data_IF_068810958685
#
_entry.id   IF_068810958685
#
_cell.length_a   1.000
_cell.length_b   1.000
_cell.length_c   1.000
_cell.angle_alpha   90.00
_cell.angle_beta   90.00
_cell.angle_gamma   90.00
#
_symmetry.space_group_name_H-M   'P 1'
#
loop_
_entity.id
_entity.type
_entity.pdbx_description
1 polymer ?
#
# COMPACT_ATOMS: atom_id res chain seq x y z
N UNK A 1 12.97 10.96 -10.24
CA UNK A 1 12.66 10.15 -8.96
C UNK A 1 12.28 10.74 -7.54
N UNK A 2 11.09 10.82 -7.28
CA UNK A 2 10.57 11.65 -5.81
C UNK A 2 11.20 10.64 -4.73
N UNK A 3 12.62 10.82 -4.75
CA UNK A 3 12.93 10.17 -3.23
C UNK A 3 12.01 10.32 -1.81
N UNK A 4 11.47 11.72 -1.88
CA UNK A 4 11.18 12.12 -0.98
C UNK A 4 9.74 10.95 -0.59
N UNK A 5 8.74 10.79 -1.72
CA UNK A 5 7.67 9.64 -1.95
C UNK A 5 8.53 8.24 -1.66
N UNK A 6 9.35 8.03 -1.88
CA UNK A 6 9.57 6.46 -1.53
C UNK A 6 10.03 6.33 0.03
N UNK A 7 10.86 8.03 0.23
CA UNK A 7 10.92 7.77 2.08
C UNK A 7 9.59 7.99 2.91
N UNK A 8 8.64 8.74 2.29
CA UNK A 8 8.00 8.59 3.26
C UNK A 8 6.86 7.42 3.07
N UNK A 9 6.72 6.47 1.95
CA UNK A 9 6.24 5.21 1.92
C UNK A 9 6.71 4.47 3.20
N UNK A 10 8.40 4.30 2.82
CA UNK A 10 8.87 3.43 3.96
C UNK A 10 8.75 4.12 5.18
N UNK A 11 8.81 5.11 5.93
CA UNK A 11 8.33 5.90 7.02
C UNK A 11 7.18 5.49 7.04
N UNK A 12 6.10 5.59 6.56
CA UNK A 12 4.50 5.34 6.63
C UNK A 12 4.26 3.37 7.10
N UNK A 13 5.25 3.01 6.27
CA UNK A 13 5.44 1.24 6.34
C UNK A 13 5.71 0.79 7.89
N UNK A 14 6.80 1.72 8.59
CA UNK A 14 7.76 1.44 9.49
C UNK A 14 6.63 2.08 10.42
N UNK A 15 6.12 2.94 10.47
CA UNK A 15 4.62 3.28 11.21
C UNK A 15 3.18 2.85 11.88
N UNK A 16 2.99 1.93 10.10
CA UNK A 16 1.42 1.22 10.24
C UNK A 16 2.29 -0.37 10.99
N UNK A 17 3.48 -0.60 10.52
CA UNK A 17 3.20 -1.90 11.46
C UNK A 17 3.83 -1.69 13.15
N UNK A 18 4.96 -0.52 13.20
CA UNK A 18 4.41 -0.37 15.09
C UNK A 18 3.43 0.12 15.33
N UNK A 19 2.45 0.67 14.54
CA UNK A 19 1.42 1.45 15.05
C UNK A 19 0.39 -0.32 15.56
N UNK A 20 0.71 -1.08 14.82
CA UNK A 20 -0.09 -2.31 14.79
C UNK A 20 0.49 -3.38 16.03
N UNK A 21 1.62 -3.01 16.04
CA UNK A 21 2.14 -3.90 17.01
C UNK A 21 1.85 -2.92 18.51
N UNK A 22 1.97 -1.47 18.49
CA UNK A 22 1.98 -1.03 19.58
C UNK A 22 0.51 -1.00 20.14
N UNK A 23 -0.56 -1.04 19.46
CA UNK A 23 -1.69 -0.85 20.00
C UNK A 23 -2.78 -1.69 19.63
N UNK A 24 -2.51 -2.97 20.02
CA UNK A 24 -3.98 -4.08 20.51
C UNK A 24 -4.72 -3.53 20.43
N UNK A 25 -5.52 -2.82 20.33
CA UNK A 25 -6.58 -2.42 21.38
C UNK A 25 -7.85 -2.74 19.53
N UNK A 26 -7.32 -2.37 18.38
CA UNK A 26 -7.99 -3.08 17.07
C UNK A 26 -8.41 -4.55 16.92
N UNK A 27 -7.10 -5.10 17.16
CA UNK A 27 -7.02 -6.74 17.58
C UNK A 27 -8.43 -7.08 18.21
N UNK A 28 -8.26 -6.24 19.74
CA UNK A 28 -9.13 -6.74 21.12
C UNK A 28 -10.51 -6.19 20.41
N UNK A 29 -10.73 -5.66 19.93
CA UNK A 29 -12.39 -5.10 20.01
C UNK A 29 -13.12 -5.69 18.55
N UNK A 30 -12.23 -6.05 17.48
CA UNK A 30 -12.32 -7.26 16.14
C UNK A 30 -12.30 -8.14 16.04
N UNK A 31 -11.20 -8.88 17.32
CA UNK A 31 -10.44 -10.02 17.46
C UNK A 31 -10.05 -10.55 16.54
N UNK A 32 -9.20 -9.52 15.14
CA UNK A 32 -8.90 -9.58 14.23
C UNK A 32 -7.98 -8.12 13.99
N UNK A 33 -6.48 -8.40 13.66
CA UNK A 33 -5.69 -6.96 13.28
C UNK A 33 -5.87 -6.98 11.85
N UNK A 34 -6.35 -5.79 11.79
CA UNK A 34 -6.08 -5.04 10.23
C UNK A 34 -4.33 -4.47 10.11
N UNK A 35 -3.89 -4.86 8.90
CA UNK A 35 -2.32 -5.23 8.31
C UNK A 35 -2.77 -4.20 7.23
N UNK A 36 -2.16 -3.04 7.09
CA UNK A 36 -2.11 -1.48 6.51
C UNK A 36 -0.80 -1.80 5.33
N UNK A 37 -0.27 -2.69 5.39
CA UNK A 37 0.98 -3.23 4.23
C UNK A 37 0.32 -2.94 2.95
N UNK A 38 -0.62 -4.38 2.62
CA UNK A 38 -1.28 -4.74 1.65
C UNK A 38 -1.63 -3.37 0.51
N UNK A 39 -2.26 -2.02 1.46
CA UNK A 39 -2.47 -0.85 0.95
C UNK A 39 -1.88 -0.23 0.55
N UNK A 40 -0.39 -0.33 1.43
CA UNK A 40 0.17 1.02 1.36
C UNK A 40 1.27 0.17 -0.20
N UNK A 41 0.74 -1.32 -0.10
CA UNK A 41 1.61 -1.86 -1.64
C UNK A 41 0.58 -1.35 -2.43
N UNK A 42 -0.73 -1.52 -2.31
CA UNK A 42 -1.27 -0.93 -3.53
C UNK A 42 -1.11 0.28 -3.87
N UNK A 43 -0.84 1.42 -2.79
CA UNK A 43 -0.26 2.51 -3.26
C UNK A 43 0.55 3.03 -4.11
N UNK A 44 1.96 1.56 -2.99
CA UNK A 44 3.77 2.07 -3.64
C UNK A 44 3.62 1.49 -5.46
N UNK A 45 2.36 0.07 -5.32
CA UNK A 45 2.78 -0.13 -6.74
C UNK A 45 1.78 0.79 -7.87
N UNK A 46 0.91 1.69 -7.45
CA UNK A 46 0.50 2.52 -8.71
C UNK A 46 1.13 4.02 -8.55
N UNK A 47 2.50 3.94 -7.70
CA UNK A 47 2.97 5.25 -7.71
C UNK A 47 4.23 5.57 -7.78
N UNK A 48 5.26 4.26 -7.55
CA UNK A 48 6.47 4.33 -7.71
C UNK A 48 7.10 3.26 -8.47
N UNK A 49 8.53 3.58 -8.97
CA UNK A 49 8.99 2.23 -10.20
C UNK A 49 9.12 1.22 -9.13
N UNK A 50 9.30 0.18 -9.61
CA UNK A 50 9.52 -1.05 -9.44
C UNK A 50 10.72 -1.06 -8.18
N UNK A 51 11.78 -0.55 -8.12
CA UNK A 51 12.46 -0.90 -7.10
C UNK A 51 11.92 -0.05 -5.69
N UNK A 52 10.69 0.76 -6.16
CA UNK A 52 10.28 1.13 -4.49
C UNK A 52 9.26 0.07 -4.14
N UNK A 53 8.73 -0.56 -4.92
CA UNK A 53 7.88 -1.52 -4.59
C UNK A 53 8.32 -2.84 -4.28
N UNK A 54 9.93 -3.24 -4.77
CA UNK A 54 10.36 -4.04 -3.98
C UNK A 54 11.03 -3.49 -2.66
N UNK A 55 11.21 -2.62 -2.54
CA UNK A 55 12.13 -1.19 -1.09
C UNK A 55 11.02 -1.81 0.11
N UNK A 56 9.92 -1.37 -0.30
CA UNK A 56 8.82 -1.74 0.03
C UNK A 56 8.07 -2.76 0.93
N UNK A 57 8.35 -4.36 -0.49
CA UNK A 57 8.14 -5.60 0.04
C UNK A 57 9.02 -6.25 1.20
N UNK A 58 10.31 -5.79 0.64
CA UNK A 58 11.36 -6.50 1.64
C UNK A 58 11.46 -5.73 2.93
N UNK A 59 11.54 -4.23 3.22
CA UNK A 59 11.49 -3.61 4.27
C UNK A 59 10.22 -3.42 5.23
N UNK A 60 9.20 -3.20 4.59
CA UNK A 60 7.58 -3.54 5.33
C UNK A 60 7.64 -5.39 5.83
N UNK A 61 8.21 -5.77 5.02
CA UNK A 61 7.98 -7.57 5.39
C UNK A 61 8.84 -7.81 6.30
N UNK A 62 10.44 -7.46 6.01
CA UNK A 62 11.03 -7.22 7.62
C UNK A 62 10.50 -6.56 8.72
N UNK A 63 10.23 -5.45 8.77
CA UNK A 63 9.74 -4.86 9.74
C UNK A 63 8.38 -5.62 10.76
N UNK A 64 7.41 -6.38 9.44
CA UNK A 64 6.32 -6.82 10.08
C UNK A 64 6.76 -7.98 11.03
N UNK A 65 7.55 -8.61 10.22
CA UNK A 65 8.15 -10.27 10.66
C UNK A 65 9.17 -10.05 12.13
N UNK A 66 9.74 -8.85 11.57
CA UNK A 66 10.43 -8.85 13.80
C UNK A 66 9.53 -8.01 14.43
N UNK A 67 8.49 -7.39 14.31
CA UNK A 67 7.61 -7.46 15.18
C UNK A 67 6.18 -8.53 15.64
N UNK A 68 6.07 -9.28 14.61
CA UNK A 68 5.10 -10.41 14.62
C UNK A 68 6.07 -11.63 15.16
N UNK A 69 4.60 -12.41 15.16
CA UNK A 69 5.44 -13.79 15.86
C UNK A 69 5.86 -14.90 14.57
N UNK A 70 5.63 -14.49 13.39
CA UNK A 70 6.30 -15.15 11.92
C UNK A 70 7.30 -15.05 11.53
N UNK A 71 8.22 -16.35 11.52
CA UNK A 71 9.83 -16.03 10.74
C UNK A 71 9.94 -15.20 10.17
N UNK A 72 11.20 -14.77 10.67
CA UNK A 72 11.91 -13.43 9.05
C UNK A 72 11.94 -13.96 8.03
N UNK A 73 11.18 -12.65 7.24
CA UNK A 73 11.39 -13.26 5.75
C UNK A 73 10.20 -13.55 5.10
N UNK A 74 8.96 -14.36 5.65
CA UNK A 74 7.78 -14.97 5.15
C UNK A 74 7.01 -14.01 4.85
N UNK A 75 7.00 -12.90 5.13
CA UNK A 75 5.82 -11.44 4.91
C UNK A 75 6.26 -11.08 3.16
N UNK A 76 7.66 -10.73 2.71
CA UNK A 76 8.24 -10.38 1.70
C UNK A 76 7.34 -10.96 0.71
N UNK A 77 7.43 -12.17 0.36
CA UNK A 77 7.14 -12.87 -0.57
C UNK A 77 5.51 -12.13 -0.94
N UNK A 78 4.38 -12.89 -0.47
CA UNK A 78 3.38 -12.29 -0.03
C UNK A 78 3.37 -11.15 -0.73
N UNK A 79 4.03 -10.07 -0.10
CA UNK A 79 3.53 -8.39 -0.11
C UNK A 79 4.51 -8.22 -1.71
N UNK A 80 5.26 -8.89 -1.96
CA UNK A 80 5.88 -8.50 -3.43
C UNK A 80 4.91 -9.60 -4.30
N UNK A 81 4.29 -9.94 -4.48
CA UNK A 81 3.16 -10.56 -5.36
C UNK A 81 2.77 -9.91 -5.42
N UNK A 82 1.80 -9.27 -4.18
CA UNK A 82 0.74 -8.64 -4.54
C UNK A 82 1.33 -7.22 -5.44
N UNK A 83 1.88 -6.30 -4.78
CA UNK A 83 2.71 -5.12 -5.57
C UNK A 83 3.12 -5.26 -6.79
N UNK A 84 3.72 -6.19 -7.11
CA UNK A 84 3.89 -6.81 -8.24
C UNK A 84 2.96 -6.72 -9.63
N UNK A 85 1.90 -7.51 -8.91
CA UNK A 85 0.77 -8.15 -9.73
C UNK A 85 -0.17 -6.63 -10.34
N UNK A 86 -0.14 -6.34 -9.03
CA UNK A 86 -1.44 -4.67 -9.54
C UNK A 86 0.36 -3.66 -10.51
N UNK A 87 1.71 -3.81 -10.44
CA UNK A 87 2.53 -2.67 -10.89
C UNK A 87 2.45 -3.29 -12.37
N UNK A 88 2.71 -4.36 -13.15
CA UNK A 88 2.29 -4.71 -14.33
C UNK A 88 0.70 -4.62 -14.93
N UNK A 89 -0.14 -4.33 -14.02
CA UNK A 89 -1.49 -3.96 -14.76
C UNK A 89 -1.78 -2.36 -14.73
N UNK A 90 -0.53 -1.57 -13.75
CA UNK A 90 -1.18 -0.22 -13.53
C UNK A 90 -1.54 0.85 -14.77
N UNK A 91 -1.20 0.73 -15.76
CA UNK A 91 -1.47 1.69 -16.54
C UNK A 91 -2.80 1.49 -17.17
N UNK A 92 -3.74 0.47 -16.76
CA UNK A 92 -4.88 -0.05 -16.92
C UNK A 92 -5.91 0.38 -15.47
N UNK A 93 -5.41 0.49 -14.65
CA UNK A 93 -6.16 0.71 -13.22
C UNK A 93 -6.23 2.12 -13.22
N UNK A 94 -7.02 3.30 -12.86
CA UNK A 94 -7.88 4.30 -12.61
C UNK A 94 -7.85 4.53 -11.15
N UNK A 95 -6.29 4.98 -11.13
CA UNK A 95 -5.59 5.03 -9.60
C UNK A 95 -6.67 5.80 -8.77
N UNK A 96 -6.96 7.22 -9.45
CA UNK A 96 -8.06 8.39 -8.58
C UNK A 96 -9.21 7.67 -8.78
N UNK A 97 -9.78 6.89 -8.16
CA UNK A 97 -10.89 6.37 -8.39
C UNK A 97 -11.27 6.16 -7.17
N UNK A 98 -12.20 6.42 -6.14
CA UNK A 98 -11.83 5.43 -4.91
C UNK A 98 -12.76 4.27 -4.91
N UNK A 99 -13.70 3.85 -6.22
CA UNK A 99 -14.11 2.35 -6.85
C UNK A 99 -12.90 1.31 -7.00
N UNK A 100 -11.72 1.88 -7.34
CA UNK A 100 -10.92 1.41 -7.45
C UNK A 100 -9.53 0.76 -6.62
N UNK A 101 -9.19 1.72 -5.79
CA UNK A 101 -8.68 1.55 -4.88
C UNK A 101 -9.44 1.34 -3.63
N UNK A 102 -10.14 1.05 -3.23
CA UNK A 102 -11.04 0.01 -2.39
C UNK A 102 -11.43 -1.41 -3.17
N UNK A 103 -11.44 -1.81 -3.94
CA UNK A 103 -11.47 -3.00 -4.98
C UNK A 103 -10.21 -3.52 -4.91
N UNK A 104 -9.17 -2.63 -4.72
CA UNK A 104 -7.58 -3.28 -5.15
C UNK A 104 -6.91 -3.42 -3.87
N UNK A 105 -7.65 -2.65 -2.63
CA UNK A 105 -7.31 -2.74 -0.78
C UNK A 105 -7.47 -3.96 -0.69
N UNK A 106 -8.87 -4.31 -1.09
CA UNK A 106 -9.78 -5.77 -0.65
C UNK A 106 -8.71 -6.42 -1.46
N UNK A 107 -8.55 -6.79 -2.34
CA UNK A 107 -7.84 -7.90 -3.10
C UNK A 107 -6.46 -7.98 -2.47
N UNK A 108 -5.87 -7.05 -2.22
CA UNK A 108 -4.52 -7.09 -1.96
C UNK A 108 -4.90 -7.99 -0.44
N UNK A 109 -5.27 -7.20 0.79
CA UNK A 109 -5.46 -7.68 1.91
C UNK A 109 -6.55 -8.86 1.91
N UNK A 110 -6.67 -9.21 0.96
CA UNK A 110 -7.28 -10.96 0.86
C UNK A 110 -6.72 -11.94 0.49
N UNK A 111 -5.55 -11.37 -0.45
CA UNK A 111 -4.49 -11.97 -1.44
C UNK A 111 -3.35 -12.32 -0.30
N UNK A 112 -2.95 -11.44 -0.10
CA UNK A 112 -1.60 -11.37 1.14
C UNK A 112 -1.79 -12.45 2.11
N UNK A 113 -2.39 -12.09 3.01
CA UNK A 113 -2.77 -13.43 4.31
C UNK A 113 -2.71 -14.67 4.28
N UNK A 114 -3.26 -15.24 2.51
CA UNK A 114 -3.75 -16.52 2.00
C UNK A 114 -2.49 -16.99 1.43
N UNK A 115 -1.61 -15.91 0.80
CA UNK A 115 -0.33 -16.47 0.43
C UNK A 115 0.87 -16.83 1.50
N UNK A 116 0.43 -15.88 2.61
CA UNK A 116 1.30 -15.99 3.77
C UNK A 116 0.85 -16.99 4.73
N UNK A 117 -0.17 -17.79 4.36
CA UNK A 117 -1.03 -18.93 4.95
C UNK A 117 0.00 -20.02 4.27
N UNK A 118 -0.45 -20.17 3.06
CA UNK A 118 0.47 -20.90 1.93
C UNK A 118 1.67 -21.27 2.14
N UNK A 119 2.43 -20.12 2.27
CA UNK A 119 3.89 -20.71 2.46
C UNK A 119 4.45 -21.04 4.04
N UNK A 120 3.36 -20.98 4.93
CA UNK A 120 3.91 -21.06 6.51
C UNK A 120 2.99 -22.35 6.38
N UNK A 121 2.07 -22.75 5.67
CA UNK A 121 1.54 -24.68 5.51
C UNK A 121 2.92 -24.98 4.66
N UNK A 122 3.04 -24.54 3.72
CA UNK A 122 4.45 -24.93 2.73
C UNK A 122 5.96 -25.56 3.57
N UNK A 123 6.14 -24.55 4.60
CA UNK A 123 6.97 -24.75 5.34
C UNK A 123 7.12 -25.40 6.79
N UNK A 124 5.65 -26.33 6.97
CA UNK A 124 5.71 -27.08 8.22
C UNK A 124 5.06 -26.39 9.52
N UNK A 125 4.20 -25.52 9.21
CA UNK A 125 4.57 -24.39 10.09
C UNK A 125 2.44 -25.08 11.07
N UNK A 126 2.81 -25.43 12.20
CA UNK A 126 1.04 -25.42 12.50
C UNK A 126 0.16 -24.58 12.90
N UNK A 127 -0.67 -23.85 12.30
CA UNK A 127 -1.01 -22.79 12.05
C UNK A 127 -3.03 -23.48 12.79
N UNK A 128 -3.39 -22.38 13.43
CA UNK A 128 -4.47 -22.62 14.38
C UNK A 128 -5.98 -22.04 13.20
N UNK A 129 -5.93 -22.96 12.14
CA UNK A 129 -6.86 -22.13 11.31
C UNK A 129 -8.76 -23.27 11.90
N UNK A 130 -9.24 -22.16 12.37
CA UNK A 130 -10.56 -22.55 12.73
C UNK A 130 -11.72 -21.72 12.23
N UNK A 131 -12.90 -21.96 12.66
CA UNK A 131 -14.25 -20.77 12.27
C UNK A 131 -13.81 -19.05 12.58
N UNK A 132 -13.00 -18.79 13.46
CA UNK A 132 -12.53 -17.63 13.61
C UNK A 132 -11.63 -16.95 12.61
N UNK A 133 -11.21 -17.86 11.98
CA UNK A 133 -9.89 -17.43 11.26
C UNK A 133 -10.52 -16.73 9.71
N UNK A 134 -12.00 -17.40 9.23
CA UNK A 134 -12.62 -16.70 8.21
C UNK A 134 -13.65 -15.50 8.62
N UNK A 135 -13.24 -15.36 10.05
CA UNK A 135 -14.10 -13.83 10.59
C UNK A 135 -12.51 -13.21 10.67
N UNK A 136 -11.75 -13.63 10.57
CA UNK A 136 -10.58 -12.47 10.88
C UNK A 136 -10.23 -11.90 9.11
N UNK A 137 -9.80 -13.42 8.84
CA UNK A 137 -10.09 -13.30 7.32
C UNK A 137 -10.75 -12.04 6.35
N UNK A 138 -12.21 -11.81 6.85
CA UNK A 138 -13.13 -11.09 6.69
C UNK A 138 -12.76 -9.48 6.89
N UNK A 139 -12.32 -9.44 8.35
CA UNK A 139 -12.14 -7.96 8.84
C UNK A 139 -10.76 -7.31 8.01
N UNK A 140 -9.96 -8.08 8.38
CA UNK A 140 -8.71 -7.84 7.35
C UNK A 140 -8.96 -7.13 5.86
N UNK A 141 -9.53 -8.07 5.03
CA UNK A 141 -10.07 -7.83 3.80
C UNK A 141 -10.97 -6.63 3.78
N UNK A 142 -11.65 -6.31 4.77
CA UNK A 142 -12.49 -5.23 4.68
C UNK A 142 -11.90 -4.20 5.03
N UNK A 143 -10.77 -4.55 5.82
CA UNK A 143 -10.11 -3.13 6.68
C UNK A 143 -9.07 -2.67 5.26
N UNK A 144 -8.68 -3.17 4.70
CA UNK A 144 -7.63 -3.62 3.62
C UNK A 144 -8.65 -2.06 2.50
N UNK A 145 -9.82 -2.82 2.55
CA UNK A 145 -10.44 -1.92 1.26
C UNK A 145 -11.06 -1.05 1.85
N UNK A 146 -10.93 -0.28 2.79
CA UNK A 146 -11.45 0.93 3.32
C UNK A 146 -10.46 1.91 3.76
N UNK A 147 -8.79 1.44 3.81
CA UNK A 147 -7.63 2.19 4.52
C UNK A 147 -6.88 2.02 3.23
N UNK A 148 -6.89 1.61 1.97
CA UNK A 148 -6.31 1.91 1.00
C UNK A 148 -6.81 3.42 0.07
N UNK A 149 -8.03 3.82 0.52
CA UNK A 149 -8.78 5.31 -0.19
C UNK A 149 -8.02 6.19 0.92
N UNK A 150 -8.10 6.12 1.99
CA UNK A 150 -7.34 6.79 2.81
C UNK A 150 -6.14 7.21 3.04
N UNK A 151 -5.50 6.22 2.48
CA UNK A 151 -3.86 6.41 2.23
C UNK A 151 -3.80 6.79 1.29
N UNK A 152 -4.75 6.72 -0.11
CA UNK A 152 -4.66 7.89 -0.98
C UNK A 152 -4.50 9.32 -0.81
N UNK A 153 -5.89 9.40 -0.09
CA UNK A 153 -5.83 10.79 0.18
C UNK A 153 -4.80 11.70 0.88
N UNK A 154 -4.48 10.54 2.07
CA UNK A 154 -3.24 11.36 2.71
C UNK A 154 -2.19 11.22 2.03
N UNK A 155 -1.28 10.55 1.48
CA UNK A 155 -0.58 10.50 0.03
C UNK A 155 -0.49 11.64 -0.47
N UNK A 156 -1.57 11.65 -1.21
CA UNK A 156 -2.08 13.16 -2.30
C UNK A 156 -1.66 14.05 -1.77
N UNK A 157 -2.37 14.00 -0.77
CA UNK A 157 -2.74 15.36 0.53
C UNK A 157 -0.97 15.92 0.81
N UNK A 158 -0.31 14.75 1.30
CA UNK A 158 1.25 14.95 1.68
C UNK A 158 1.92 15.47 0.31
N UNK A 159 1.88 14.81 -0.66
CA UNK A 159 2.37 15.49 -1.74
C UNK A 159 2.18 16.71 -2.51
N UNK A 160 0.66 17.58 -2.02
CA UNK A 160 0.26 18.85 -2.66
C UNK A 160 1.08 19.24 -1.26
N UNK A 161 1.16 19.31 -0.07
CA UNK A 161 2.14 19.61 1.08
C UNK A 161 3.54 19.79 0.57
N UNK A 162 4.13 19.03 0.81
CA UNK A 162 5.91 18.84 0.22
C UNK A 162 5.99 19.10 -1.09
N UNK A 163 5.39 18.34 -1.90
CA UNK A 163 5.75 18.55 -3.24
C UNK A 163 6.66 20.00 -3.74
N UNK A 164 7.21 19.88 -5.08
CA UNK A 164 7.72 20.86 -5.32
C UNK A 164 6.43 22.29 -5.78
N UNK A 165 6.10 22.68 -6.16
CA UNK A 165 5.21 24.11 -6.39
C UNK A 165 4.84 23.65 -7.63
N UNK A 166 3.95 23.18 -8.37
CA UNK A 166 3.66 23.34 -9.97
C UNK A 166 4.04 24.59 -10.14
N UNK A 167 4.93 24.93 -11.12
CA UNK A 167 4.89 26.29 -11.69
C UNK A 167 3.92 26.76 -12.17
N UNK A 168 3.15 27.57 -11.87
CA UNK A 168 2.38 28.36 -12.45
C UNK A 168 2.08 28.41 -14.27
N UNK A 169 1.94 27.58 -14.79
CA UNK A 169 1.77 27.98 -16.69
C UNK A 169 1.20 29.12 -16.58
N UNK A 170 1.50 30.24 -16.13
CA UNK A 170 1.51 31.79 -16.89
C UNK A 170 0.56 31.72 -17.72
N UNK A 171 -0.54 32.18 -18.36
CA UNK A 171 -1.12 31.82 -20.18
C UNK A 171 -0.42 32.58 -20.90
N UNK A 172 0.60 34.13 -20.11
CA UNK A 172 1.38 34.57 -20.98
C UNK A 172 3.16 33.37 -21.05
N UNK A 173 3.28 33.19 -21.89
CA UNK A 173 4.30 32.06 -22.50
C UNK A 173 5.27 33.41 -22.84
N UNK A 174 6.30 33.48 -22.68
CA UNK A 174 7.01 34.98 -23.11
C UNK A 174 7.41 34.18 -24.72
N UNK A 175 7.64 32.60 -24.43
CA UNK A 175 8.09 31.77 -26.14
C UNK A 175 7.26 31.85 -26.93
N UNK A 176 5.90 32.54 -26.70
CA UNK A 176 4.62 32.50 -27.91
C UNK A 176 4.83 34.15 -28.14
N UNK A 177 5.02 33.95 -29.44
CA UNK A 177 4.76 35.00 -30.33
C UNK A 177 2.93 35.06 -30.47
N UNK A 178 2.30 35.92 -30.14
CA UNK A 178 1.03 36.15 -30.45
C UNK A 178 0.86 36.79 -31.59
N UNK A 179 0.89 36.21 -32.96
CA UNK A 179 0.01 36.74 -34.02
C UNK A 179 -1.37 37.07 -34.00
N UNK A 180 -1.56 38.19 -34.14
CA UNK A 180 -2.96 38.78 -34.07
C UNK A 180 -3.14 39.38 -35.66
N UNK A 181 -3.92 38.24 -36.11
CA UNK A 181 -4.67 38.83 -37.36
C UNK A 181 -4.96 39.96 -37.69
N UNK A 182 -4.88 41.27 -38.08
CA UNK A 182 -5.67 42.28 -38.80
C UNK A 182 -6.29 41.70 -40.32
N UNK A 183 -7.95 41.29 -40.01
CA UNK A 183 -8.64 41.70 -40.57
C UNK A 183 -8.53 43.45 -41.10
#
# INVERSE_FOLDING_TARGET
MNKLRLILILFAAFLAVFWEAAFPGTSRWLKAQVDLLPALMVFASLSVNLPGVIALAVCGGLFFDSLSANPLGISILPLFTVGFLIFIRRELILRDQAYAQFFLGLAASAVAPLLSVLLLLTGGHQLLLGWGSLWQWFVMSAGGAISTPILFFVFDWCERAFGPSRVTESSFRPDREIRRGRN
#
